data_IF_760520426257
#
_entry.id   IF_760520426257
#
_cell.length_a   1.000
_cell.length_b   1.000
_cell.length_c   1.000
_cell.angle_alpha   90.00
_cell.angle_beta   90.00
_cell.angle_gamma   90.00
#
_symmetry.space_group_name_H-M   'P 1'
#
loop_
_entity.id
_entity.type
_entity.pdbx_description
1 polymer ?
#
# COMPACT_ATOMS: atom_id res chain seq x y z
N UNK A 1 23.50 -12.22 -5.29
CA UNK A 1 23.24 -11.60 -4.22
C UNK A 1 22.24 -11.15 -3.99
N UNK A 2 21.49 -11.80 -3.81
CA UNK A 2 20.04 -10.92 -3.56
C UNK A 2 19.86 -9.58 -3.06
N UNK A 3 19.31 -8.82 -4.26
CA UNK A 3 19.19 -7.55 -3.45
C UNK A 3 18.12 -6.88 -2.72
N UNK A 4 18.00 -7.64 -1.48
CA UNK A 4 17.15 -7.28 -0.18
C UNK A 4 16.66 -6.13 0.41
N UNK A 5 16.47 -4.81 -0.78
CA UNK A 5 16.44 -3.26 -0.33
C UNK A 5 15.34 -2.52 -0.94
N UNK A 6 14.31 -2.87 -1.74
CA UNK A 6 13.52 -2.49 -2.65
C UNK A 6 11.95 -2.79 -2.23
N UNK A 7 11.65 -3.46 -0.97
CA UNK A 7 9.89 -3.92 -0.63
C UNK A 7 9.09 -2.49 -1.23
N UNK A 8 8.62 -2.62 -2.57
CA UNK A 8 8.28 -1.59 -2.78
C UNK A 8 6.87 -1.07 -1.66
N UNK A 9 6.54 -0.07 -1.27
CA UNK A 9 5.81 0.69 -0.33
C UNK A 9 4.36 -0.03 -0.54
N UNK A 10 3.99 -0.57 -1.83
CA UNK A 10 2.94 -1.08 -1.49
C UNK A 10 2.65 -2.52 -1.30
N UNK A 11 4.34 -3.05 -1.47
CA UNK A 11 4.28 -4.45 -0.63
C UNK A 11 3.96 -4.81 0.74
N UNK A 12 4.89 -3.57 1.46
CA UNK A 12 4.65 -3.40 2.76
C UNK A 12 3.25 -2.89 3.51
N UNK A 13 2.72 -1.98 2.46
CA UNK A 13 1.81 -1.63 2.85
C UNK A 13 0.36 -2.79 2.76
N UNK A 14 0.54 -3.69 2.16
CA UNK A 14 -0.62 -5.21 1.78
C UNK A 14 0.15 -5.83 3.09
N UNK A 15 1.03 -6.12 3.30
CA UNK A 15 1.41 -6.97 4.72
C UNK A 15 0.46 -6.40 5.93
N UNK A 16 1.38 -4.54 6.08
CA UNK A 16 0.96 -4.74 7.02
C UNK A 16 -0.81 -4.08 7.16
N UNK A 17 -1.25 -4.04 6.52
CA UNK A 17 -3.46 -3.86 6.33
C UNK A 17 -3.86 -5.16 6.08
N UNK A 18 -3.00 -6.47 6.66
CA UNK A 18 -3.92 -7.74 6.54
C UNK A 18 -3.94 -7.98 8.04
N UNK A 19 -2.67 -7.69 8.93
CA UNK A 19 -3.19 -7.47 10.14
C UNK A 19 -3.84 -6.54 11.04
N UNK A 20 -4.16 -5.52 10.49
CA UNK A 20 -5.08 -4.78 11.04
C UNK A 20 -6.53 -4.89 10.91
N UNK A 21 -7.40 -5.07 12.30
CA UNK A 21 -8.69 -5.31 12.31
C UNK A 21 -9.40 -4.22 11.52
N UNK A 22 -10.61 -4.50 11.23
CA UNK A 22 -11.46 -3.73 10.72
C UNK A 22 -11.74 -2.25 11.04
N UNK A 23 -12.04 -2.56 12.36
CA UNK A 23 -12.26 -1.66 13.12
C UNK A 23 -11.09 -0.61 13.36
N UNK A 24 -9.63 -0.62 13.52
CA UNK A 24 -8.60 -0.14 13.53
C UNK A 24 -8.68 0.27 12.42
N UNK A 25 -8.89 -0.25 11.17
CA UNK A 25 -8.23 0.21 9.76
C UNK A 25 -8.29 1.62 9.70
N UNK A 26 -9.46 2.21 9.60
CA UNK A 26 -9.48 3.64 9.93
C UNK A 26 -8.26 4.72 10.65
N UNK A 27 -7.94 3.87 11.77
CA UNK A 27 -7.03 4.84 12.67
C UNK A 27 -5.33 4.92 11.67
N UNK A 28 -4.82 3.29 11.11
CA UNK A 28 -3.99 2.98 10.40
C UNK A 28 -4.07 3.77 9.42
N UNK A 29 -5.19 3.73 9.06
CA UNK A 29 -5.11 4.57 7.11
C UNK A 29 -4.46 5.94 7.60
N UNK A 30 -5.39 6.61 8.30
CA UNK A 30 -4.72 7.52 8.92
C UNK A 30 -3.71 8.69 8.63
N UNK A 31 -2.72 7.23 9.51
CA UNK A 31 -1.63 7.36 9.79
C UNK A 31 -0.70 7.29 8.23
N UNK A 32 -1.14 6.29 7.67
CA UNK A 32 -0.40 6.09 6.78
C UNK A 32 -0.43 6.81 5.69
N UNK A 33 -1.65 7.77 5.06
CA UNK A 33 -2.47 8.75 4.21
C UNK A 33 -1.11 9.52 4.29
N UNK A 34 -0.77 9.99 5.90
CA UNK A 34 0.70 11.24 5.71
C UNK A 34 1.80 11.10 5.36
N UNK A 35 1.99 9.64 4.88
CA UNK A 35 3.23 9.02 4.40
C UNK A 35 3.33 9.21 2.57
N UNK A 36 1.78 8.54 2.03
CA UNK A 36 1.98 9.35 0.65
C UNK A 36 0.79 10.81 0.38
N UNK A 37 0.96 11.41 1.11
CA UNK A 37 0.23 13.01 0.94
C UNK A 37 -1.27 12.12 -0.05
N UNK A 38 -2.03 11.59 0.16
CA UNK A 38 -3.21 11.70 -0.61
C UNK A 38 -4.24 12.71 -0.41
N UNK A 39 -4.58 13.15 -0.86
CA UNK A 39 -5.86 14.22 -0.44
C UNK A 39 -7.46 13.27 -1.05
N UNK A 40 -7.35 11.87 -0.28
CA UNK A 40 -8.98 11.56 -0.88
C UNK A 40 -9.77 12.40 0.16
N UNK A 41 -11.07 12.60 -0.54
CA UNK A 41 -12.24 13.32 0.25
C UNK A 41 -12.47 12.39 1.37
N UNK A 42 -12.79 10.94 0.88
CA UNK A 42 -13.38 9.76 1.37
C UNK A 42 -11.98 8.77 2.06
N UNK A 43 -12.06 8.06 3.20
CA UNK A 43 -11.38 7.14 3.32
C UNK A 43 -11.98 5.97 2.95
N UNK A 44 -11.30 5.07 2.34
CA UNK A 44 -11.70 3.84 1.61
C UNK A 44 -11.84 2.82 2.61
N UNK A 45 -13.05 1.67 2.55
CA UNK A 45 -12.63 0.48 3.47
C UNK A 45 -11.13 -0.39 3.32
N UNK A 46 -11.45 -0.91 3.97
CA UNK A 46 -10.35 -2.04 4.21
C UNK A 46 -10.05 -2.47 3.16
N UNK A 47 -11.10 -3.03 2.24
CA UNK A 47 -11.03 -4.07 1.44
C UNK A 47 -11.01 -3.84 0.16
N UNK A 48 -11.74 -2.07 -0.17
CA UNK A 48 -11.39 -1.35 -1.50
C UNK A 48 -9.66 -0.73 -1.21
N UNK A 49 -8.84 -0.36 0.02
CA UNK A 49 -7.68 0.04 -0.14
C UNK A 49 -6.71 -1.54 -0.25
N UNK A 50 -7.12 -2.87 -0.13
CA UNK A 50 -6.45 -3.29 -0.52
C UNK A 50 -6.41 -3.85 -1.67
N UNK A 51 -7.79 -3.95 -2.50
CA UNK A 51 -7.53 -4.13 -3.95
C UNK A 51 -7.46 -3.06 -4.90
N UNK A 52 -6.92 -1.62 -4.46
CA UNK A 52 -5.76 -0.54 -5.08
C UNK A 52 -4.73 -0.85 -4.78
N UNK A 53 -4.03 -1.41 -3.58
CA UNK A 53 -2.70 -1.56 -3.01
C UNK A 53 -2.77 -2.91 -4.47
N UNK A 54 -3.28 -4.27 -4.56
CA UNK A 54 -2.74 -5.58 -5.74
C UNK A 54 -3.14 -4.89 -6.87
N UNK A 55 -4.30 -3.64 -6.91
CA UNK A 55 -4.13 -3.15 -8.63
C UNK A 55 -2.67 -2.11 -9.08
N UNK A 56 -2.29 -1.62 -8.22
CA UNK A 56 -1.28 -1.15 -8.10
C UNK A 56 0.15 -1.89 -7.88
N UNK A 57 0.45 -2.89 -7.16
CA UNK A 57 1.07 -4.26 -7.20
C UNK A 57 1.45 -4.63 -8.89
N UNK A 58 0.23 -4.95 -9.31
CA UNK A 58 0.07 -5.76 -10.49
C UNK A 58 0.70 -4.48 -11.89
N UNK A 59 -0.06 -3.49 -11.56
CA UNK A 59 0.49 -2.03 -12.62
C UNK A 59 2.12 -1.87 -12.60
N UNK A 60 2.82 -2.03 -11.22
CA UNK A 60 3.85 -1.73 -11.02
C UNK A 60 4.65 -2.70 -10.75
N UNK A 61 4.88 -3.60 -11.47
CA UNK A 61 5.53 -5.24 -10.65
C UNK A 61 6.87 -4.74 -10.58
N UNK A 62 7.88 -4.79 -9.38
CA UNK A 62 8.95 -4.15 -9.00
C UNK A 62 10.10 -4.68 -10.11
N UNK A 63 10.16 -5.10 -11.18
CA UNK A 63 10.71 -5.22 -12.57
C UNK A 63 10.78 -4.44 -13.74
N UNK A 64 9.39 -3.49 -13.26
CA UNK A 64 9.36 -2.07 -14.60
C UNK A 64 9.73 -0.80 -13.91
N UNK A 65 10.82 -0.68 -13.26
CA UNK A 65 10.86 0.75 -12.44
C UNK A 65 12.47 0.78 -13.05
N UNK A 66 12.99 -0.10 -13.97
CA UNK A 66 14.72 0.44 -14.48
C UNK A 66 14.43 0.28 -16.04
N UNK A 67 13.94 1.39 -16.73
CA UNK A 67 14.08 1.52 -18.01
C UNK A 67 13.63 2.91 -18.57
N UNK A 68 14.56 4.02 -17.70
CA UNK A 68 14.94 5.69 -18.07
C UNK A 68 16.31 5.76 -17.74
#
# INVERSE_FOLDING_TARGET
MKNENEDSVIQQLLIEVQDVPEEDFNKWYEKKRKIFNTGVKKPPTKQEFIKYLNYASAIFPADKIFNG
#
